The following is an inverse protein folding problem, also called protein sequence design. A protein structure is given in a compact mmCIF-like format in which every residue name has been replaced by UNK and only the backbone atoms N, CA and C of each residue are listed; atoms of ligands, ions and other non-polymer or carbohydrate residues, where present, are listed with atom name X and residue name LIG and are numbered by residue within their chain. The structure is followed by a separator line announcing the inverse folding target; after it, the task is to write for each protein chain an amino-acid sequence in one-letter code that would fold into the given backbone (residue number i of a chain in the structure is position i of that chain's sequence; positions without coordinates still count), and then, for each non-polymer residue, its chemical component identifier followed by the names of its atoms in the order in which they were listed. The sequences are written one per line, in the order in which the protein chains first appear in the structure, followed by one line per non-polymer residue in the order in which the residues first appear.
data_IF_440102872786
#
_entry.id   IF_440102872786
#
_cell.length_a   1.000
_cell.length_b   1.000
_cell.length_c   1.000
_cell.angle_alpha   90.00
_cell.angle_beta   90.00
_cell.angle_gamma   90.00
#
_symmetry.space_group_name_H-M   'P 1'
#
loop_
_entity.id
_entity.type
_entity.pdbx_description
1 polymer ?
#
# COMPACT_ATOMS: atom_id res chain seq x y z
N UNK A 1 6.58 -16.98 -6.92
CA UNK A 1 5.30 -15.62 -7.26
C UNK A 1 4.90 -15.05 -6.09
N UNK A 2 5.32 -15.36 -4.78
CA UNK A 2 5.35 -14.33 -3.50
C UNK A 2 5.61 -13.18 -3.78
N UNK A 3 7.20 -13.17 -4.53
CA UNK A 3 7.83 -12.24 -4.70
C UNK A 3 6.92 -10.83 -5.60
N UNK A 4 6.40 -11.24 -6.59
CA UNK A 4 5.35 -10.90 -7.39
C UNK A 4 4.43 -9.84 -6.48
N UNK A 5 3.85 -10.62 -6.08
CA UNK A 5 2.79 -10.46 -4.93
C UNK A 5 3.09 -8.80 -4.10
N UNK A 6 4.22 -9.01 -3.61
CA UNK A 6 4.88 -8.20 -2.72
C UNK A 6 5.11 -7.08 -3.58
N UNK A 7 5.84 -6.79 -4.65
CA UNK A 7 6.19 -5.60 -5.34
C UNK A 7 5.11 -5.39 -5.87
N UNK A 8 3.97 -5.72 -6.43
CA UNK A 8 2.48 -5.41 -6.86
C UNK A 8 2.30 -4.31 -5.86
N UNK A 9 1.64 -5.33 -4.36
CA UNK A 9 1.15 -4.24 -3.47
C UNK A 9 2.07 -2.95 -2.89
N UNK A 10 3.75 -3.17 -2.54
CA UNK A 10 3.89 -2.07 -2.70
C UNK A 10 4.23 -1.35 -3.94
N UNK A 11 4.24 -1.22 -4.90
CA UNK A 11 3.98 -0.54 -6.32
C UNK A 11 2.15 -0.09 -6.39
N UNK A 12 1.51 -0.64 -5.96
CA UNK A 12 0.00 0.41 -5.72
C UNK A 12 0.25 1.63 -4.90
N UNK A 13 0.25 0.88 -3.45
CA UNK A 13 0.65 2.04 -2.52
C UNK A 13 1.44 3.06 -2.84
N UNK A 14 2.87 2.81 -3.60
CA UNK A 14 3.70 3.63 -4.02
C UNK A 14 3.00 4.71 -5.00
N UNK A 15 2.01 4.21 -5.99
CA UNK A 15 1.63 4.95 -7.21
C UNK A 15 1.26 5.83 -6.60
N UNK A 16 -0.39 5.18 -5.40
CA UNK A 16 -1.28 6.19 -4.59
C UNK A 16 -0.50 7.48 -4.28
N UNK A 17 0.62 7.42 -3.87
CA UNK A 17 1.01 8.53 -3.32
C UNK A 17 1.73 9.84 -4.05
N UNK A 18 2.00 8.51 -5.06
CA UNK A 18 2.51 9.99 -6.11
C UNK A 18 1.32 10.64 -6.96
N UNK A 19 -0.01 9.96 -7.22
CA UNK A 19 -0.78 10.66 -7.59
C UNK A 19 -1.17 11.91 -6.20
N UNK A 20 -1.11 11.82 -5.40
CA UNK A 20 -1.23 12.28 -3.95
C UNK A 20 -0.47 13.85 -4.28
N UNK A 21 1.19 13.59 -4.68
CA UNK A 21 2.06 14.13 -4.43
C UNK A 21 1.54 15.03 -5.55
N UNK A 22 1.22 14.25 -6.98
CA UNK A 22 1.51 15.48 -8.18
C UNK A 22 0.05 16.34 -7.66
N UNK A 23 -1.36 15.70 -7.13
CA UNK A 23 -2.71 16.20 -6.67
C UNK A 23 -2.18 17.81 -6.35
N UNK A 24 -1.32 17.57 -4.96
CA UNK A 24 -0.94 18.88 -3.86
C UNK A 24 -0.43 19.58 -4.67
N UNK A 25 0.80 19.44 -5.91
CA UNK A 25 1.47 20.55 -6.52
C UNK A 25 0.76 21.22 -7.48
N UNK A 26 -0.08 19.96 -7.91
CA UNK A 26 -1.25 21.38 -9.47
C UNK A 26 -2.51 22.61 -8.62
N UNK A 27 -2.58 21.58 -7.43
CA UNK A 27 -3.84 22.18 -7.19
C UNK A 27 -3.45 23.23 -6.06
N UNK A 28 -2.23 23.35 -5.39
CA UNK A 28 -1.83 24.25 -4.51
C UNK A 28 -2.58 24.56 -3.28
N UNK A 29 -3.67 23.75 -2.86
CA UNK A 29 -4.74 23.34 -1.88
C UNK A 29 -3.45 23.17 -1.11
N UNK A 30 -3.85 23.94 0.28
CA UNK A 30 -3.03 23.01 1.19
C UNK A 30 -2.56 21.33 1.51
N UNK A 31 -1.59 20.55 1.29
CA UNK A 31 -1.97 19.37 1.27
C UNK A 31 -3.06 18.76 2.37
N UNK A 32 -3.15 19.32 3.32
CA UNK A 32 -3.86 19.09 4.77
C UNK A 32 -5.46 18.81 4.33
N UNK A 33 -6.00 19.62 3.40
CA UNK A 33 -7.59 19.15 3.07
C UNK A 33 -7.38 17.95 2.25
N UNK A 34 -6.80 17.36 1.88
CA UNK A 34 -6.52 16.37 0.35
C UNK A 34 -5.68 15.41 0.74
N UNK A 35 -4.01 15.06 1.29
CA UNK A 35 -3.37 14.50 1.71
C UNK A 35 -3.69 13.07 2.64
N UNK A 36 -4.52 13.84 2.63
CA UNK A 36 -4.70 13.01 4.23
C UNK A 36 -3.92 12.69 5.70
N UNK A 37 -2.60 12.98 5.53
CA UNK A 37 -1.74 13.23 6.75
C UNK A 37 -2.19 13.98 7.90
N UNK A 38 -2.95 14.36 7.97
CA UNK A 38 -3.71 14.14 9.70
C UNK A 38 -2.75 14.86 10.34
N UNK A 39 -1.47 15.73 9.89
CA UNK A 39 -0.36 16.55 10.48
C UNK A 39 0.51 15.48 10.20
N UNK A 40 0.93 14.73 10.40
CA UNK A 40 2.46 13.57 9.79
C UNK A 40 3.30 13.56 8.18
N UNK A 41 4.00 14.27 8.56
CA UNK A 41 5.11 13.90 7.58
C UNK A 41 5.57 12.84 6.99
N UNK A 42 5.56 11.97 8.04
CA UNK A 42 5.98 10.28 7.06
C UNK A 42 4.75 9.29 6.75
N UNK A 43 3.46 9.84 6.48
CA UNK A 43 2.94 9.42 6.26
C UNK A 43 2.70 8.33 5.10
N UNK A 44 3.54 8.87 3.65
CA UNK A 44 4.09 7.85 3.15
C UNK A 44 4.83 7.47 3.30
N UNK A 45 5.36 6.99 4.12
CA UNK A 45 6.29 6.16 4.60
C UNK A 45 5.93 5.53 5.47
N UNK A 46 4.92 5.23 6.14
CA UNK A 46 4.28 4.81 6.85
C UNK A 46 3.21 3.74 6.10
N UNK A 47 2.54 4.47 5.10
CA UNK A 47 1.63 3.88 4.36
C UNK A 47 2.34 2.13 3.10
N UNK A 48 3.98 3.03 2.93
CA UNK A 48 4.69 2.17 2.21
C UNK A 48 5.04 0.93 3.15
N UNK A 49 5.50 0.99 3.76
CA UNK A 49 6.23 -0.08 5.12
C UNK A 49 4.70 -0.66 5.35
N UNK A 50 3.79 -0.37 5.96
CA UNK A 50 2.40 -1.63 6.12
C UNK A 50 1.72 -2.02 4.90
N UNK A 51 2.16 -1.18 3.82
CA UNK A 51 2.14 -2.03 2.76
C UNK A 51 2.83 -3.49 2.74
N UNK A 52 4.09 -2.75 2.90
CA UNK A 52 5.06 -4.06 2.58
C UNK A 52 4.83 -5.20 3.84
N UNK A 53 5.05 -4.93 4.63
CA UNK A 53 4.54 -5.17 6.11
C UNK A 53 3.71 -6.54 5.93
N UNK A 54 2.75 -6.06 5.72
CA UNK A 54 0.76 -6.49 5.52
C UNK A 54 1.39 -7.85 4.22
N UNK A 55 1.90 -7.41 3.14
CA UNK A 55 1.53 -8.06 1.98
C UNK A 55 2.64 -9.61 2.75
N UNK A 56 4.00 -9.45 3.58
CA UNK A 56 4.80 -9.97 3.65
C UNK A 56 3.96 -11.10 4.32
N UNK A 57 3.27 -10.84 5.77
CA UNK A 57 2.60 -11.75 6.49
C UNK A 57 1.44 -11.94 6.33
N UNK A 58 0.58 -11.64 4.71
CA UNK A 58 -0.62 -12.00 4.18
C UNK A 58 0.03 -13.42 3.48
N UNK A 59 1.17 -13.34 3.31
CA UNK A 59 1.72 -14.54 2.41
C UNK A 59 2.01 -15.80 3.51
N UNK A 60 3.11 -15.31 4.40
CA UNK A 60 2.81 -16.20 5.52
C UNK A 60 1.96 -16.92 6.41
N UNK A 61 0.83 -16.26 6.69
CA UNK A 61 -0.23 -16.35 7.52
C UNK A 61 -1.18 -17.06 6.73
N UNK A 62 -1.88 -16.73 5.26
CA UNK A 62 -2.96 -17.06 4.79
C UNK A 62 -2.49 -18.12 3.33
N UNK A 63 -1.70 -17.64 2.96
CA UNK A 63 -1.10 -18.73 1.54
C UNK A 63 -1.47 -20.22 1.86
N UNK A 64 -1.66 -20.80 2.85
CA UNK A 64 -1.73 -22.13 3.32
C UNK A 64 -3.40 -22.26 2.66
N UNK A 65 -4.32 -21.76 3.93
CA UNK A 65 -5.62 -21.16 3.73
C UNK A 65 -6.25 -21.36 2.36
N UNK A 66 -5.63 -20.02 1.33
CA UNK A 66 -5.50 -19.89 -0.06
C UNK A 66 -5.72 -21.40 -0.53
N UNK A 67 -4.58 -22.15 -0.46
CA UNK A 67 -4.83 -23.16 -1.06
C UNK A 67 -5.54 -24.14 -1.14
N UNK A 68 -6.11 -24.41 0.05
CA UNK A 68 -6.64 -25.31 0.72
C UNK A 68 -8.07 -24.84 0.56
N UNK A 69 -8.76 -23.47 0.24
CA UNK A 69 -9.82 -23.43 -0.82
C UNK A 69 -9.82 -23.61 -2.13
N UNK A 70 -8.93 -23.08 -2.36
CA UNK A 70 -8.45 -23.55 -4.02
C UNK A 70 -8.54 -25.34 -4.79
N UNK A 71 -8.03 -25.94 -3.68
CA UNK A 71 -8.29 -27.37 -4.11
C UNK A 71 -9.37 -27.99 -3.30
N UNK A 72 -10.55 -27.72 -2.36
CA UNK A 72 -12.02 -27.87 -2.10
C UNK A 72 -13.08 -27.67 -2.97
N UNK A 73 -12.20 -27.26 -4.51
CA UNK A 73 -13.57 -27.26 -5.63
C UNK A 73 -13.72 -28.26 -6.41
#
# INVERSE_FOLDING_TARGET
MEFIIVCICLAISASYELIEFAVAEFTGTAAEAFLGTQGDIWDTQWDMLFALIGSIVAILTLSKYHNKQLIKK
#
